data_IF_224577058117
#
_entry.id   IF_224577058117
#
_cell.length_a   1.000
_cell.length_b   1.000
_cell.length_c   1.000
_cell.angle_alpha   90.00
_cell.angle_beta   90.00
_cell.angle_gamma   90.00
#
_symmetry.space_group_name_H-M   'P 1'
#
loop_
_entity.id
_entity.type
_entity.pdbx_description
1 polymer ?
#
# COMPACT_ATOMS: atom_id res chain seq x y z
N UNK A 1 14.43 5.60 8.60
CA UNK A 1 14.34 4.83 7.71
C UNK A 1 12.69 4.47 7.99
N UNK A 2 11.29 4.37 6.89
CA UNK A 2 10.15 4.39 6.75
C UNK A 2 9.59 3.51 5.53
N UNK A 3 8.93 2.81 5.89
CA UNK A 3 8.15 1.76 5.23
C UNK A 3 6.82 2.37 4.66
N UNK A 4 7.16 2.72 3.01
CA UNK A 4 6.28 3.24 2.40
C UNK A 4 6.07 2.86 1.00
N UNK A 5 4.68 2.72 0.66
CA UNK A 5 4.01 2.50 -0.85
C UNK A 5 3.72 3.36 -1.59
N UNK A 6 3.48 3.68 -2.86
CA UNK A 6 3.27 4.51 -3.83
C UNK A 6 2.40 4.42 -4.76
N UNK A 7 1.53 4.47 -4.66
CA UNK A 7 0.18 4.10 -5.49
C UNK A 7 -0.38 5.63 -6.37
N UNK A 8 -1.23 5.52 -7.62
CA UNK A 8 -1.31 6.24 -8.28
C UNK A 8 -2.53 7.06 -7.75
N UNK A 9 -2.64 8.18 -7.90
CA UNK A 9 -3.62 9.26 -7.07
C UNK A 9 -4.78 9.09 -8.42
N UNK A 10 -5.67 8.41 -8.80
CA UNK A 10 -6.35 7.86 -9.43
C UNK A 10 -7.85 7.42 -8.75
N UNK A 11 -8.54 7.24 -8.98
CA UNK A 11 -10.60 7.24 -8.23
C UNK A 11 -10.17 5.58 -8.47
N UNK A 12 -9.86 4.98 -9.23
CA UNK A 12 -9.68 3.38 -9.01
C UNK A 12 -8.42 2.61 -8.18
N UNK A 13 -7.77 3.51 -7.67
CA UNK A 13 -7.25 3.01 -6.42
C UNK A 13 -7.25 3.65 -5.24
N UNK A 14 -9.02 4.35 -5.07
CA UNK A 14 -9.13 4.81 -3.78
C UNK A 14 -9.77 3.51 -2.39
N UNK A 15 -10.28 2.27 -3.32
CA UNK A 15 -10.30 1.58 -2.25
C UNK A 15 -9.12 0.95 -1.80
N UNK A 16 -7.95 1.15 -2.13
CA UNK A 16 -6.75 0.91 -1.39
C UNK A 16 -6.30 1.67 -0.56
N UNK A 17 -5.96 2.88 -1.07
CA UNK A 17 -5.76 4.33 0.19
C UNK A 17 -6.67 4.30 1.31
N UNK A 18 -8.20 3.81 0.75
CA UNK A 18 -9.25 3.71 2.09
C UNK A 18 -8.48 2.30 3.31
N UNK A 19 -8.21 1.12 2.70
CA UNK A 19 -7.77 0.13 3.44
C UNK A 19 -6.14 0.75 3.57
N UNK A 20 -5.11 1.38 3.41
CA UNK A 20 -4.07 1.67 3.95
C UNK A 20 -4.50 2.47 5.44
N UNK A 21 -5.62 3.66 5.31
CA UNK A 21 -6.04 4.50 6.31
C UNK A 21 -6.22 3.47 7.31
N UNK A 22 -7.30 2.91 6.89
CA UNK A 22 -8.06 2.07 7.63
C UNK A 22 -6.38 1.03 8.67
N UNK A 23 -5.85 0.78 8.12
CA UNK A 23 -4.60 0.12 8.50
C UNK A 23 -3.90 0.91 9.62
N UNK A 24 -4.20 2.26 9.57
CA UNK A 24 -3.49 3.00 10.63
C UNK A 24 -2.27 3.49 9.11
N UNK A 25 -1.78 3.33 8.42
CA UNK A 25 -0.81 4.29 7.71
C UNK A 25 -1.50 5.95 7.48
N UNK A 26 -0.64 6.98 7.22
CA UNK A 26 -0.83 8.28 7.35
C UNK A 26 -0.54 7.99 5.56
N UNK A 27 -1.65 9.50 4.92
CA UNK A 27 -1.69 9.47 3.93
C UNK A 27 -0.85 10.86 3.44
N UNK A 28 -0.26 10.88 2.05
CA UNK A 28 0.18 12.38 1.87
C UNK A 28 0.12 12.00 0.28
N UNK A 29 -0.22 13.19 -0.76
CA UNK A 29 -0.21 13.41 -2.04
C UNK A 29 0.85 13.76 -2.34
N UNK A 30 1.79 13.11 -3.55
CA UNK A 30 2.97 13.42 -3.68
C UNK A 30 3.32 13.49 -5.38
N UNK A 31 2.79 14.15 -5.95
CA UNK A 31 2.59 14.68 -7.87
C UNK A 31 1.50 13.86 -8.22
N UNK A 32 1.27 13.05 -8.69
CA UNK A 32 0.19 12.18 -9.14
C UNK A 32 0.35 10.78 -8.43
N UNK A 33 1.11 10.79 -7.15
CA UNK A 33 0.53 9.43 -6.18
C UNK A 33 0.31 9.73 -4.64
N UNK A 34 -0.23 8.58 -4.49
CA UNK A 34 -0.37 9.02 -2.94
C UNK A 34 0.67 8.21 -2.42
N UNK A 35 1.30 8.43 -1.25
CA UNK A 35 2.44 7.92 -0.50
C UNK A 35 1.69 7.59 0.90
N UNK A 36 1.82 6.28 0.98
CA UNK A 36 1.25 5.86 1.86
C UNK A 36 2.28 5.38 2.81
N UNK A 37 2.43 6.30 4.39
CA UNK A 37 3.43 5.45 5.17
C UNK A 37 3.20 4.97 6.48
N UNK A 38 4.06 4.14 7.12
CA UNK A 38 3.74 3.61 7.98
C UNK A 38 5.08 3.78 9.12
N UNK A 39 4.44 4.29 10.62
CA UNK A 39 5.36 4.36 11.72
C UNK A 39 5.94 3.14 11.90
N UNK A 40 5.31 1.95 11.98
CA UNK A 40 5.25 0.42 11.80
C UNK A 40 6.29 -0.06 10.98
N UNK A 41 7.43 -1.27 11.44
CA UNK A 41 8.49 -1.60 10.55
C UNK A 41 7.82 -2.81 9.50
N UNK A 42 6.62 -3.31 10.14
CA UNK A 42 6.04 -4.16 9.38
C UNK A 42 4.62 -3.69 9.18
N UNK A 43 3.69 -4.15 8.09
CA UNK A 43 2.44 -4.08 7.44
C UNK A 43 1.76 -5.33 6.62
N UNK A 44 0.22 -5.29 6.88
CA UNK A 44 -0.11 -6.07 6.44
C UNK A 44 -1.63 -5.43 5.96
N UNK A 45 -1.89 -5.15 4.71
CA UNK A 45 -2.99 -5.03 4.43
C UNK A 45 -3.46 -6.13 3.76
N UNK A 46 -4.90 -6.14 4.04
CA UNK A 46 -5.82 -7.37 3.05
C UNK A 46 -6.97 -6.49 2.83
N UNK A 47 -6.88 -7.52 1.51
CA UNK A 47 -8.21 -7.47 0.39
C UNK A 47 -9.39 -7.14 0.95
N UNK A 48 -9.49 -8.53 2.04
CA UNK A 48 -11.13 -8.64 1.78
C UNK A 48 -11.95 -7.49 2.94
N UNK A 49 -13.14 -7.06 2.20
CA UNK A 49 -13.69 -6.01 2.86
C UNK A 49 -13.42 -5.24 2.27
N UNK A 50 -12.77 -4.97 1.37
CA UNK A 50 -12.50 -3.61 0.25
C UNK A 50 -13.25 -3.83 -1.28
N UNK A 51 -13.37 -2.95 -1.74
CA UNK A 51 -14.10 -2.88 -3.40
C UNK A 51 -13.22 -2.67 -4.59
N UNK A 52 -11.33 -3.40 -4.11
CA UNK A 52 -10.67 -3.40 -5.19
C UNK A 52 -11.04 -4.07 -6.79
N UNK A 53 -10.60 -3.93 -7.60
CA UNK A 53 -10.73 -5.24 -8.54
C UNK A 53 -9.55 -6.07 -8.17
N UNK A 54 -9.14 -7.02 -8.86
CA UNK A 54 -7.99 -7.68 -8.58
C UNK A 54 -6.85 -7.65 -9.67
N UNK A 55 -7.60 -6.58 -10.84
CA UNK A 55 -6.56 -6.28 -11.51
C UNK A 55 -5.47 -4.82 -10.42
N UNK A 56 -6.61 -4.49 -10.02
CA UNK A 56 -6.04 -3.12 -9.46
C UNK A 56 -5.17 -3.43 -8.18
N UNK A 57 -5.96 -4.72 -7.46
CA UNK A 57 -5.14 -5.22 -6.50
C UNK A 57 -3.42 -5.86 -6.77
N UNK A 58 -3.16 -6.22 -7.82
CA UNK A 58 -1.96 -6.70 -8.57
C UNK A 58 -1.05 -5.71 -8.96
N UNK A 59 -2.25 -4.13 -9.13
CA UNK A 59 -0.97 -3.41 -9.81
C UNK A 59 -0.49 -2.43 -8.71
N UNK A 60 -1.41 -2.50 -7.27
CA UNK A 60 -0.81 -2.06 -6.05
C UNK A 60 1.00 -1.36 -5.87
N UNK A 61 1.57 -2.32 -6.20
CA UNK A 61 3.10 -2.48 -5.82
C UNK A 61 3.37 -1.84 -6.66
N UNK A 62 3.20 -1.33 -8.29
CA UNK A 62 3.37 -0.78 -9.39
C UNK A 62 4.04 0.86 -9.30
N UNK A 63 4.03 1.82 -8.30
CA UNK A 63 3.75 3.05 -8.27
C UNK A 63 5.13 3.40 -7.54
N UNK A 64 5.38 2.10 -6.98
CA UNK A 64 7.08 2.07 -5.74
C UNK A 64 6.80 1.95 -4.73
N UNK A 65 7.95 1.54 -4.02
CA UNK A 65 8.25 0.85 -2.54
C UNK A 65 9.31 1.20 -1.71
N UNK A 66 9.16 1.78 -0.99
CA UNK A 66 10.62 2.09 0.66
C UNK A 66 10.18 1.12 1.33
N UNK A 67 10.83 -0.33 0.95
CA UNK A 67 10.97 -1.39 2.19
C UNK A 67 10.71 -2.24 1.28
N UNK A 68 10.44 -3.90 2.01
CA UNK A 68 10.54 -4.95 1.61
C UNK A 68 9.38 -5.75 1.32
N UNK A 69 9.09 -6.37 0.03
CA UNK A 69 7.60 -7.21 0.06
C UNK A 69 8.06 -8.18 0.75
N UNK A 70 7.06 -9.11 1.93
CA UNK A 70 7.24 -10.78 2.68
C UNK A 70 6.53 -11.22 1.84
N UNK A 71 5.68 -10.60 1.15
CA UNK A 71 4.19 -11.79 0.86
C UNK A 71 3.11 -10.96 -0.14
N UNK A 72 3.00 -11.53 -1.41
CA UNK A 72 2.02 -10.64 -2.25
C UNK A 72 0.95 -11.81 -2.93
N UNK A 73 0.01 -11.75 -2.12
CA UNK A 73 -1.14 -12.70 -2.79
C UNK A 73 -2.51 -12.05 -3.24
N UNK A 74 -3.25 -12.65 -3.96
CA UNK A 74 -4.45 -12.17 -4.16
C UNK A 74 -5.36 -11.41 -3.09
N UNK A 75 -4.95 -12.46 -1.73
CA UNK A 75 -5.17 -11.40 -0.43
C UNK A 75 -5.04 -10.43 0.29
N UNK A 76 -3.55 -10.40 0.69
CA UNK A 76 -2.78 -10.08 1.14
C UNK A 76 -1.45 -9.41 0.73
N UNK A 77 -1.04 -7.90 1.11
CA UNK A 77 0.17 -7.40 0.82
C UNK A 77 0.95 -7.47 1.99
N UNK A 78 1.76 -8.27 2.08
CA UNK A 78 2.62 -7.98 3.57
C UNK A 78 4.30 -7.69 3.22
N UNK A 79 4.23 -6.08 4.06
CA UNK A 79 5.47 -5.34 3.69
C UNK A 79 6.03 -5.42 5.00
N UNK A 80 7.72 -4.98 5.23
CA UNK A 80 8.31 -4.97 6.16
C UNK A 80 9.22 -3.49 5.79
N UNK A 81 9.81 -2.85 6.91
CA UNK A 81 11.07 -1.81 6.22
C UNK A 81 12.45 -2.55 5.81
N UNK A 82 12.77 -1.98 4.80
CA UNK A 82 14.32 -2.55 4.37
C UNK A 82 15.63 -2.97 5.56
N UNK A 83 15.94 -3.49 6.05
CA UNK A 83 16.63 -3.72 6.80
C UNK A 83 17.75 -3.11 6.65
N UNK A 84 18.14 -2.05 6.45
CA UNK A 84 19.85 -1.28 6.13
C UNK A 84 20.90 -1.91 6.49
#
# INVERSE_FOLDING_TARGET
MTLALYVLDVAEFEPLVRTAQGAGMQLRRTGDYWELSSPEPELILRREGTEIRTALWHAALTGGLDGRIVSFTSETIHLEEDPS
#
